data_IF_687269400983
#
_entry.id   IF_687269400983
#
_cell.length_a   1.000
_cell.length_b   1.000
_cell.length_c   1.000
_cell.angle_alpha   90.00
_cell.angle_beta   90.00
_cell.angle_gamma   90.00
#
_symmetry.space_group_name_H-M   'P 1'
#
loop_
_entity.id
_entity.type
_entity.pdbx_description
1 polymer ?
#
# COMPACT_ATOMS: atom_id res chain seq x y z
N UNK A 1 38.62 -60.61 -25.88
CA UNK A 1 37.28 -61.59 -25.00
C UNK A 1 36.51 -59.91 -24.99
N UNK A 2 35.49 -60.24 -25.09
CA UNK A 2 33.90 -59.66 -25.20
C UNK A 2 33.71 -59.38 -23.35
N UNK A 3 33.38 -57.81 -23.24
CA UNK A 3 31.87 -57.70 -22.54
C UNK A 3 31.67 -56.53 -22.42
N UNK A 4 30.27 -56.39 -23.35
CA UNK A 4 29.60 -55.19 -23.10
C UNK A 4 28.80 -54.40 -21.55
N UNK A 5 28.57 -53.98 -21.10
CA UNK A 5 27.29 -53.81 -20.26
C UNK A 5 26.84 -52.50 -20.29
N UNK A 6 25.88 -51.80 -20.68
CA UNK A 6 25.18 -50.45 -21.15
C UNK A 6 24.45 -50.44 -19.52
N UNK A 7 24.76 -48.98 -19.15
CA UNK A 7 23.57 -48.29 -18.52
C UNK A 7 23.53 -47.00 -18.16
N UNK A 8 22.53 -46.26 -18.82
CA UNK A 8 21.71 -44.86 -18.60
C UNK A 8 22.43 -44.21 -17.94
N UNK A 9 21.86 -42.95 -18.64
CA UNK A 9 22.19 -41.75 -18.22
C UNK A 9 21.42 -41.56 -17.27
N UNK A 10 21.29 -41.23 -15.57
CA UNK A 10 20.41 -40.76 -14.67
C UNK A 10 20.26 -38.88 -14.55
N UNK A 11 19.06 -38.93 -15.28
CA UNK A 11 17.97 -37.57 -14.99
C UNK A 11 18.33 -37.31 -13.33
N UNK A 12 18.51 -36.36 -13.09
CA UNK A 12 18.06 -35.11 -12.74
C UNK A 12 18.82 -33.77 -12.06
N UNK A 13 18.25 -32.54 -13.12
CA UNK A 13 17.08 -32.01 -12.81
C UNK A 13 17.65 -31.36 -11.43
N UNK A 14 18.64 -30.56 -11.35
CA UNK A 14 18.45 -29.42 -10.13
C UNK A 14 18.18 -28.15 -10.82
N UNK A 15 16.85 -28.36 -11.49
CA UNK A 15 16.00 -26.94 -11.82
C UNK A 15 16.64 -26.40 -10.95
N UNK A 16 16.99 -25.04 -11.76
CA UNK A 16 16.32 -23.60 -11.31
C UNK A 16 15.93 -23.81 -9.81
N UNK A 17 16.72 -22.86 -8.87
CA UNK A 17 16.65 -22.14 -7.75
C UNK A 17 16.32 -21.03 -8.52
N UNK A 18 15.35 -20.58 -8.53
CA UNK A 18 14.74 -19.82 -9.35
C UNK A 18 14.76 -18.79 -7.97
N UNK A 19 15.78 -18.04 -7.78
CA UNK A 19 16.05 -16.67 -6.91
C UNK A 19 14.49 -16.17 -6.91
N UNK A 20 13.55 -16.19 -6.00
CA UNK A 20 12.55 -15.71 -6.50
C UNK A 20 12.90 -13.85 -5.73
N UNK A 21 13.40 -13.09 -6.47
CA UNK A 21 13.61 -12.00 -6.03
C UNK A 21 11.94 -11.30 -5.86
N UNK A 22 11.76 -11.53 -4.59
CA UNK A 22 10.96 -10.83 -4.08
C UNK A 22 11.55 -8.95 -3.93
N UNK A 23 10.83 -8.94 -5.00
CA UNK A 23 11.29 -7.20 -5.41
C UNK A 23 10.83 -6.86 -4.19
N UNK A 24 11.77 -6.32 -3.34
CA UNK A 24 11.64 -5.58 -2.08
C UNK A 24 11.13 -4.34 -2.50
N UNK A 25 9.63 -4.15 -2.30
CA UNK A 25 8.94 -2.97 -2.24
C UNK A 25 9.50 -2.22 -1.27
N UNK A 26 9.90 -0.82 -2.23
CA UNK A 26 10.99 0.06 -1.49
C UNK A 26 10.31 1.20 -0.41
N UNK A 27 9.63 0.46 0.43
CA UNK A 27 9.60 0.82 2.00
C UNK A 27 10.66 1.78 2.31
N UNK A 28 10.87 2.29 3.21
CA UNK A 28 11.90 3.25 3.85
C UNK A 28 12.55 1.97 4.72
N UNK A 29 13.69 2.21 5.07
CA UNK A 29 14.63 1.39 5.93
C UNK A 29 13.63 1.87 7.50
N UNK A 30 12.80 0.66 8.40
CA UNK A 30 12.29 1.00 9.66
C UNK A 30 12.92 1.98 10.64
N UNK A 31 13.99 1.56 10.40
CA UNK A 31 15.24 1.89 11.70
C UNK A 31 14.49 1.14 13.37
N UNK A 32 14.59 2.16 14.04
CA UNK A 32 14.32 1.33 15.59
C UNK A 32 12.93 0.71 15.54
N UNK A 33 12.73 -0.30 15.63
CA UNK A 33 11.35 -1.08 15.73
C UNK A 33 10.56 -0.22 17.55
N UNK A 34 9.14 -0.58 17.09
CA UNK A 34 8.62 -0.52 18.25
C UNK A 34 9.05 -1.71 19.59
N UNK A 35 9.00 -1.65 20.50
CA UNK A 35 9.86 -2.51 21.75
C UNK A 35 10.72 -2.13 21.89
N UNK A 36 11.82 -1.53 20.86
CA UNK A 36 13.11 -1.01 21.46
C UNK A 36 12.94 0.03 22.94
N UNK A 37 13.88 -0.02 23.61
CA UNK A 37 14.31 1.11 24.39
C UNK A 37 14.10 2.64 23.96
N UNK A 38 15.14 2.87 22.78
CA UNK A 38 15.17 3.74 21.92
C UNK A 38 14.37 3.94 21.28
N UNK A 39 13.02 3.42 20.88
CA UNK A 39 12.00 3.66 20.36
C UNK A 39 11.45 5.02 21.05
N UNK A 40 11.20 5.50 22.21
CA UNK A 40 11.09 6.59 22.54
C UNK A 40 11.60 7.49 22.40
N UNK A 41 13.09 7.57 21.59
CA UNK A 41 13.99 8.96 21.57
C UNK A 41 13.66 8.89 19.78
N UNK A 42 13.50 7.64 19.08
CA UNK A 42 13.17 8.45 17.83
C UNK A 42 11.43 8.96 17.61
N UNK A 43 10.15 8.49 18.22
CA UNK A 43 9.03 9.26 18.35
C UNK A 43 9.30 10.66 18.78
N UNK A 44 10.03 10.86 19.53
CA UNK A 44 10.71 12.20 20.44
C UNK A 44 11.14 13.03 18.75
N UNK A 45 11.95 12.59 18.32
CA UNK A 45 13.02 13.49 17.13
C UNK A 45 12.27 13.64 15.86
N UNK A 46 10.90 12.50 15.78
CA UNK A 46 9.83 12.82 14.93
C UNK A 46 9.44 13.87 15.18
N UNK A 47 8.38 14.03 16.26
CA UNK A 47 8.10 14.78 16.72
C UNK A 47 8.29 16.17 16.89
N UNK A 48 9.65 16.65 17.14
CA UNK A 48 10.29 17.49 16.98
C UNK A 48 10.18 18.54 15.55
N UNK A 49 10.73 17.16 15.11
CA UNK A 49 11.07 17.75 13.20
C UNK A 49 9.36 17.95 12.98
N UNK A 50 8.47 17.69 13.21
CA UNK A 50 7.47 18.10 12.93
C UNK A 50 6.48 19.05 13.51
N UNK A 51 6.94 19.58 14.57
CA UNK A 51 6.66 20.78 15.31
C UNK A 51 7.43 22.09 14.80
N UNK A 52 9.01 21.19 13.88
CA UNK A 52 9.86 22.54 13.27
C UNK A 52 8.91 22.52 11.71
N UNK A 53 8.37 21.86 11.09
CA UNK A 53 7.85 21.45 9.67
C UNK A 53 6.99 22.56 9.51
N UNK A 54 7.02 23.76 8.89
CA UNK A 54 6.07 25.38 8.54
C UNK A 54 5.15 24.45 6.98
N UNK A 55 4.31 25.14 7.74
CA UNK A 55 2.97 24.70 6.10
C UNK A 55 2.56 23.74 5.62
N UNK A 56 1.25 23.89 5.59
CA UNK A 56 0.22 22.74 5.90
C UNK A 56 0.72 21.43 4.39
N UNK A 57 1.27 22.46 3.21
CA UNK A 57 2.14 21.04 2.37
C UNK A 57 3.31 20.28 2.75
N UNK A 58 3.99 21.09 3.51
CA UNK A 58 5.03 20.39 3.94
C UNK A 58 5.00 19.37 5.29
N UNK A 59 4.19 19.37 6.10
CA UNK A 59 2.98 18.78 7.18
C UNK A 59 2.94 17.75 6.39
N UNK A 60 2.06 17.96 5.11
CA UNK A 60 1.69 16.77 4.94
C UNK A 60 2.58 15.17 4.24
N UNK A 61 3.15 15.95 3.52
CA UNK A 61 4.92 15.31 2.60
C UNK A 61 5.62 14.63 4.30
N UNK A 62 5.51 15.37 5.41
CA UNK A 62 6.35 14.72 6.24
C UNK A 62 5.58 13.48 7.18
N UNK A 63 4.62 14.06 7.15
CA UNK A 63 3.11 12.63 7.68
C UNK A 63 3.01 11.40 6.55
N UNK A 64 3.71 11.82 5.29
CA UNK A 64 3.59 10.64 4.04
C UNK A 64 5.18 10.19 4.71
N UNK A 65 6.01 10.79 4.68
CA UNK A 65 7.19 9.54 5.08
C UNK A 65 7.37 8.86 6.14
N UNK A 66 6.37 9.30 7.32
CA UNK A 66 5.97 8.92 8.81
C UNK A 66 5.39 7.79 8.53
N UNK A 67 4.13 8.01 7.90
CA UNK A 67 3.03 6.87 6.96
C UNK A 67 4.19 5.48 6.63
N UNK A 68 4.76 6.39 5.73
CA UNK A 68 5.68 4.58 5.25
C UNK A 68 6.65 4.29 6.16
N UNK A 69 7.16 4.74 7.26
CA UNK A 69 8.47 4.29 8.64
C UNK A 69 6.98 3.41 9.25
N UNK A 70 5.86 3.58 9.18
CA UNK A 70 5.09 3.01 10.32
C UNK A 70 4.15 1.86 9.15
N UNK A 71 4.58 1.71 8.58
CA UNK A 71 4.24 1.11 7.51
C UNK A 71 5.35 -0.28 7.27
N UNK A 72 6.53 0.34 6.86
CA UNK A 72 8.13 -0.75 7.44
C UNK A 72 8.02 -1.11 8.98
N UNK A 73 7.74 -0.54 9.86
CA UNK A 73 7.76 -0.98 11.28
C UNK A 73 6.38 -2.49 11.38
N UNK A 74 5.57 -1.58 10.41
CA UNK A 74 4.11 -3.04 10.68
C UNK A 74 5.20 -4.53 9.85
N UNK A 75 5.19 -4.57 8.37
CA UNK A 75 6.22 -5.36 7.84
C UNK A 75 6.99 -5.87 8.62
N UNK A 76 8.15 -5.35 9.48
CA UNK A 76 9.27 -6.18 9.72
C UNK A 76 8.28 -6.33 11.11
N UNK A 77 8.01 -5.96 12.03
CA UNK A 77 7.44 -6.70 13.17
C UNK A 77 6.66 -7.82 12.31
N UNK A 78 5.44 -8.24 11.57
CA UNK A 78 5.39 -8.93 11.12
C UNK A 78 5.86 -10.18 10.41
N UNK A 79 6.91 -9.97 10.14
CA UNK A 79 8.15 -11.01 9.77
C UNK A 79 8.88 -11.18 10.97
N UNK A 80 8.66 -10.79 11.82
CA UNK A 80 9.40 -11.24 12.98
C UNK A 80 8.38 -12.05 14.18
N UNK A 81 7.29 -12.33 13.54
CA UNK A 81 5.85 -12.76 14.12
C UNK A 81 5.09 -11.95 15.57
N UNK A 82 5.73 -10.87 15.58
CA UNK A 82 5.02 -10.07 16.49
C UNK A 82 4.04 -9.55 16.17
N UNK A 83 2.75 -9.85 15.83
CA UNK A 83 2.07 -9.64 15.58
C UNK A 83 0.86 -8.68 16.14
N UNK A 84 0.47 -8.42 17.78
CA UNK A 84 0.43 -6.97 18.21
C UNK A 84 1.16 -5.89 17.61
N UNK A 85 2.28 -5.63 18.02
CA UNK A 85 3.54 -4.36 17.61
C UNK A 85 2.93 -4.36 15.97
N UNK A 86 2.94 -5.36 14.94
CA UNK A 86 2.28 -5.12 13.59
C UNK A 86 1.47 -4.68 13.88
N UNK A 87 0.09 -4.92 14.09
CA UNK A 87 -0.96 -4.15 14.03
C UNK A 87 -0.66 -3.04 14.88
N UNK A 88 -0.30 -2.77 15.79
CA UNK A 88 -0.52 -0.95 16.34
C UNK A 88 0.55 -0.26 15.43
N UNK A 89 1.40 -0.68 14.83
CA UNK A 89 2.52 -0.16 13.56
C UNK A 89 1.53 0.15 12.55
N UNK A 90 0.51 -0.40 11.76
CA UNK A 90 -0.68 -0.17 11.01
C UNK A 90 -1.66 0.44 11.15
N UNK A 91 -1.79 0.34 12.50
CA UNK A 91 -3.35 1.53 12.72
C UNK A 91 -2.33 3.02 13.42
N UNK A 92 -0.82 3.10 13.50
CA UNK A 92 -0.26 4.16 12.97
C UNK A 92 -0.12 4.82 11.86
N UNK A 93 0.34 3.53 10.95
CA UNK A 93 0.05 4.37 9.71
C UNK A 93 -1.55 4.60 9.20
N UNK A 94 -2.43 3.94 10.04
CA UNK A 94 -3.55 5.33 9.10
C UNK A 94 -3.77 6.16 9.96
N UNK A 95 -3.11 6.53 10.85
CA UNK A 95 -3.26 7.87 11.88
C UNK A 95 -2.88 9.05 10.77
N UNK A 96 -1.31 8.37 10.52
CA UNK A 96 -0.68 9.28 9.39
C UNK A 96 -1.45 9.67 8.28
N UNK A 97 -2.43 8.73 7.89
CA UNK A 97 -3.29 8.97 6.40
C UNK A 97 -4.14 10.06 6.89
N UNK A 98 -4.66 9.86 7.66
CA UNK A 98 -5.35 10.91 8.46
C UNK A 98 -5.26 12.02 8.62
N UNK A 99 -3.91 12.38 8.83
CA UNK A 99 -3.17 13.85 8.84
C UNK A 99 -2.43 14.05 7.53
N UNK A 100 -2.26 13.40 6.28
CA UNK A 100 -2.02 13.97 5.53
C UNK A 100 -3.04 14.25 4.74
N UNK A 101 -4.11 13.81 5.02
CA UNK A 101 -5.34 14.31 4.14
C UNK A 101 -5.91 15.53 4.58
N UNK A 102 -6.18 16.16 6.19
CA UNK A 102 -5.55 17.44 6.96
C UNK A 102 -5.39 17.70 6.74
N UNK A 103 -4.11 18.23 6.40
CA UNK A 103 -2.86 18.61 6.10
C UNK A 103 -2.88 19.31 4.43
N UNK A 104 -2.94 18.14 3.73
CA UNK A 104 -3.23 18.66 2.21
C UNK A 104 -4.56 19.19 1.69
N UNK A 105 -5.54 18.80 2.84
CA UNK A 105 -6.65 19.86 2.47
C UNK A 105 -6.52 21.41 2.58
N UNK A 106 -5.84 21.58 3.66
CA UNK A 106 -5.46 23.06 4.58
C UNK A 106 -4.74 23.69 3.27
N UNK A 107 -3.50 22.75 2.86
CA UNK A 107 -2.71 23.06 2.01
C UNK A 107 -3.41 23.26 0.51
N UNK A 108 -4.40 22.89 0.20
CA UNK A 108 -5.30 23.41 -1.33
C UNK A 108 -6.10 24.69 -1.10
N UNK A 109 -6.49 24.73 0.06
CA UNK A 109 -7.68 26.12 0.58
C UNK A 109 -6.75 27.20 1.41
N UNK A 110 -5.42 27.02 1.17
CA UNK A 110 -4.56 28.17 1.29
C UNK A 110 -3.61 28.46 -0.47
N UNK A 111 -4.32 27.57 -1.15
CA UNK A 111 -4.17 27.82 -2.61
C UNK A 111 -2.45 27.22 -2.90
N UNK A 112 -1.96 26.39 -2.31
CA UNK A 112 -0.85 25.58 -2.72
C UNK A 112 -1.04 24.71 -3.49
N UNK A 113 -0.54 24.24 -4.33
CA UNK A 113 -0.28 23.78 -5.44
C UNK A 113 0.04 21.89 -4.75
N UNK A 114 -0.62 21.13 -4.51
CA UNK A 114 -0.88 19.98 -4.20
C UNK A 114 -0.39 18.48 -4.77
N UNK A 115 -0.84 18.97 -6.55
CA UNK A 115 -0.68 18.01 -7.39
C UNK A 115 0.73 16.53 -7.14
N UNK A 116 2.22 17.42 -7.39
CA UNK A 116 3.12 15.99 -6.93
C UNK A 116 2.74 15.49 -5.86
N UNK A 117 2.27 16.02 -4.22
CA UNK A 117 1.80 15.33 -3.48
C UNK A 117 0.81 14.13 -3.67
N UNK A 118 -0.66 14.60 -4.25
CA UNK A 118 -1.28 13.16 -4.14
C UNK A 118 -0.53 12.48 -5.56
N UNK A 119 -0.22 12.90 -6.60
CA UNK A 119 0.90 11.75 -7.51
C UNK A 119 1.33 10.82 -6.48
N UNK A 120 2.65 10.92 -5.78
CA UNK A 120 3.11 10.36 -5.00
C UNK A 120 2.28 9.76 -4.11
N UNK A 121 1.33 9.42 -3.38
CA UNK A 121 0.58 9.62 -2.60
C UNK A 121 -0.02 8.17 -3.50
N UNK A 122 -0.46 8.61 -4.98
CA UNK A 122 -0.93 7.62 -5.73
C UNK A 122 -0.38 6.32 -6.36
N UNK A 123 0.56 6.70 -6.49
CA UNK A 123 1.78 5.87 -6.89
C UNK A 123 2.54 4.54 -5.69
N UNK A 124 2.61 5.32 -4.47
CA UNK A 124 3.04 4.64 -3.69
C UNK A 124 1.84 3.84 -2.92
N UNK A 125 0.68 4.20 -2.95
CA UNK A 125 -0.22 3.55 -1.56
C UNK A 125 -0.77 2.26 -2.29
N UNK A 126 0.07 1.99 -3.63
CA UNK A 126 -1.30 0.65 -4.29
C UNK A 126 0.13 -0.33 -3.63
N UNK A 127 1.39 -0.06 -3.65
CA UNK A 127 2.49 -0.89 -2.69
C UNK A 127 2.09 -0.88 -1.39
N UNK A 128 1.82 0.37 -0.59
CA UNK A 128 1.23 0.40 0.44
C UNK A 128 -0.29 -0.77 1.08
N UNK A 129 -0.77 -1.29 -0.36
CA UNK A 129 -2.16 -2.30 0.05
C UNK A 129 -1.36 -3.50 0.21
N UNK A 130 -0.26 -3.75 -0.51
CA UNK A 130 0.02 -5.14 -0.74
C UNK A 130 1.10 -5.29 0.16
N UNK A 131 2.14 -4.70 1.05
CA UNK A 131 2.08 -4.42 2.38
C UNK A 131 1.16 -4.77 3.70
N UNK A 132 -0.06 -3.92 3.21
CA UNK A 132 -0.87 -4.12 4.75
C UNK A 132 -1.48 -5.87 4.53
N UNK A 133 -1.61 -6.27 3.25
CA UNK A 133 -2.83 -7.32 3.39
C UNK A 133 -1.65 -8.47 3.29
N UNK A 134 -0.47 -8.45 3.66
CA UNK A 134 0.81 -9.43 3.73
C UNK A 134 0.87 -8.88 5.66
N UNK A 135 0.48 -8.07 5.98
CA UNK A 135 0.94 -7.84 7.49
C UNK A 135 -0.73 -8.32 8.01
N UNK A 136 -2.13 -8.46 7.22
CA UNK A 136 -2.96 -8.93 7.34
C UNK A 136 -3.39 -10.65 7.27
N UNK A 137 -2.54 -11.06 6.55
CA UNK A 137 -2.68 -12.10 6.19
C UNK A 137 -2.07 -13.10 7.61
N UNK A 138 -0.58 -12.81 7.72
CA UNK A 138 -0.15 -13.21 8.92
C UNK A 138 -0.64 -12.71 10.55
N UNK A 139 -1.71 -11.56 10.47
CA UNK A 139 -2.77 -11.30 11.59
C UNK A 139 -3.53 -12.47 12.11
N UNK A 140 -3.39 -12.37 13.64
CA UNK A 140 -4.28 -12.96 14.37
C UNK A 140 -5.58 -12.40 14.00
N UNK A 141 -6.53 -13.32 14.13
CA UNK A 141 -8.13 -13.25 13.87
C UNK A 141 -8.60 -11.89 14.99
N UNK A 142 -8.17 -11.87 15.49
CA UNK A 142 -8.66 -10.41 16.94
C UNK A 142 -8.33 -9.52 16.50
N UNK A 143 -7.34 -9.52 15.35
CA UNK A 143 -6.46 -8.00 14.62
C UNK A 143 -6.88 -7.77 13.42
N UNK A 144 -7.97 -8.62 12.90
CA UNK A 144 -8.22 -8.17 11.54
C UNK A 144 -9.08 -7.18 11.20
N UNK A 145 -10.06 -7.03 12.30
CA UNK A 145 -10.78 -6.14 12.26
C UNK A 145 -9.91 -4.78 12.38
N UNK A 146 -9.46 -4.73 12.83
CA UNK A 146 -7.97 -3.11 13.35
C UNK A 146 -7.59 -3.62 11.60
N UNK A 147 -7.03 -4.04 10.95
CA UNK A 147 -6.48 -4.19 9.69
C UNK A 147 -7.21 -3.93 8.34
N UNK A 148 -8.16 -4.39 8.94
CA UNK A 148 -9.37 -4.07 7.47
C UNK A 148 -9.80 -2.60 7.29
N UNK A 149 -9.63 -2.51 8.49
CA UNK A 149 -9.91 -0.15 8.76
C UNK A 149 -8.91 0.42 8.06
N UNK A 150 -8.01 -0.53 8.40
CA UNK A 150 -6.57 0.91 7.45
C UNK A 150 -6.17 0.46 6.40
N UNK A 151 -6.50 -0.66 5.47
CA UNK A 151 -6.40 -1.17 4.22
C UNK A 151 -7.91 -0.29 3.75
N UNK A 152 -8.86 -0.27 3.81
CA UNK A 152 -10.12 0.56 3.62
C UNK A 152 -9.70 1.78 3.50
N UNK A 153 -9.16 2.61 4.83
CA UNK A 153 -8.54 3.80 4.67
C UNK A 153 -7.55 4.15 3.36
N UNK A 154 -6.49 3.17 3.63
CA UNK A 154 -5.37 3.25 2.26
C UNK A 154 -5.98 3.49 0.99
N UNK A 155 -6.81 2.66 0.97
CA UNK A 155 -7.60 2.28 -0.22
C UNK A 155 -8.26 3.39 -1.03
N UNK A 156 -9.27 4.17 0.36
CA UNK A 156 -10.15 5.33 -0.27
C UNK A 156 -9.20 6.40 -0.53
N UNK A 157 -7.97 6.24 0.32
CA UNK A 157 -6.96 7.73 0.11
C UNK A 157 -6.27 7.40 -0.99
N UNK A 158 -6.02 6.30 -1.91
CA UNK A 158 -5.31 6.13 -3.07
C UNK A 158 -6.63 6.58 -3.83
N UNK A 159 -7.74 5.89 -4.06
CA UNK A 159 -8.68 6.56 -4.96
C UNK A 159 -9.26 8.03 -5.22
N UNK A 160 -9.26 8.63 -3.99
CA UNK A 160 -9.02 10.15 -4.03
C UNK A 160 -8.05 10.52 -3.71
N UNK A 161 -6.83 10.14 -3.90
CA UNK A 161 -5.74 10.87 -4.71
C UNK A 161 -5.67 10.95 -6.07
N UNK A 162 -6.19 9.99 -6.82
CA UNK A 162 -6.14 9.99 -8.16
C UNK A 162 -7.23 10.04 -8.90
N UNK A 163 -8.42 10.59 -8.14
CA UNK A 163 -9.50 11.20 -8.66
C UNK A 163 -9.05 13.03 -8.51
N UNK A 164 -8.35 13.42 -7.61
CA UNK A 164 -8.28 13.98 -7.44
C UNK A 164 -7.33 15.62 -7.91
N UNK A 165 -6.02 14.16 -8.46
CA UNK A 165 -5.52 14.66 -10.19
C UNK A 165 -6.32 15.02 -11.24
N UNK A 166 -6.12 16.03 -12.24
CA UNK A 166 -7.06 16.79 -13.40
C UNK A 166 -6.00 17.12 -14.28
N UNK A 167 -6.45 17.41 -15.76
CA UNK A 167 -5.39 17.95 -16.63
C UNK A 167 -5.27 16.63 -17.55
N UNK A 168 -4.28 16.62 -18.27
CA UNK A 168 -3.81 15.87 -18.87
C UNK A 168 -2.69 15.16 -18.45
N UNK A 169 -1.92 15.68 -17.45
CA UNK A 169 -0.94 14.60 -16.62
C UNK A 169 -2.46 13.20 -15.58
N UNK A 170 -3.23 13.93 -15.68
CA UNK A 170 -4.30 12.87 -14.90
C UNK A 170 -4.61 11.49 -15.83
N UNK A 171 -4.68 11.52 -17.16
CA UNK A 171 -4.21 10.34 -18.42
C UNK A 171 -3.52 9.41 -17.76
N UNK A 172 -1.92 9.93 -17.72
CA UNK A 172 -0.90 9.33 -18.00
C UNK A 172 -0.43 8.34 -16.65
N UNK A 173 -0.64 9.74 -14.89
CA UNK A 173 -0.69 9.19 -14.15
C UNK A 173 -1.75 7.45 -13.75
N UNK A 174 -2.84 7.49 -14.33
CA UNK A 174 -3.92 6.14 -14.43
C UNK A 174 -3.39 5.73 -15.36
N UNK A 175 -2.90 5.34 -16.35
CA UNK A 175 -2.69 4.36 -17.11
C UNK A 175 -1.66 3.68 -16.12
N UNK A 176 -0.42 4.63 -15.80
CA UNK A 176 0.62 4.43 -15.22
C UNK A 176 0.53 2.92 -13.68
N UNK A 177 -0.75 3.78 -12.94
CA UNK A 177 -1.36 2.95 -12.15
C UNK A 177 -2.10 2.00 -12.36
N UNK A 178 -2.72 1.70 -13.24
CA UNK A 178 -3.98 0.92 -14.12
C UNK A 178 -2.38 -0.33 -14.42
N UNK A 179 -1.44 -0.33 -14.89
CA UNK A 179 -0.18 -0.68 -15.29
C UNK A 179 -0.07 -1.30 -14.27
N UNK A 180 0.41 -0.63 -13.70
CA UNK A 180 1.27 -1.31 -11.61
C UNK A 180 0.51 -2.23 -11.17
N UNK A 181 -1.11 -1.76 -11.36
CA UNK A 181 -2.03 -2.69 -10.35
C UNK A 181 -1.88 -4.03 -10.69
N UNK A 182 -2.23 -3.78 -12.41
CA UNK A 182 -2.18 -4.82 -13.19
C UNK A 182 -1.10 -5.72 -13.31
N UNK A 183 0.18 -5.36 -13.10
CA UNK A 183 1.42 -6.35 -13.21
C UNK A 183 1.36 -6.43 -11.37
N UNK A 184 0.59 -6.37 -10.29
CA UNK A 184 0.28 -6.61 -9.25
C UNK A 184 -0.73 -7.50 -9.00
N UNK A 185 -1.31 -7.72 -10.18
CA UNK A 185 -2.44 -8.57 -10.50
C UNK A 185 -2.97 -9.87 -9.57
N UNK A 186 -1.62 -10.53 -9.73
CA UNK A 186 -1.05 -12.01 -9.11
C UNK A 186 -1.14 -11.57 -7.57
N UNK A 187 -0.70 -10.83 -7.48
CA UNK A 187 -0.19 -10.84 -5.78
C UNK A 187 -1.79 -10.36 -5.23
N UNK A 188 -2.42 -9.29 -5.48
CA UNK A 188 -4.02 -9.02 -5.01
C UNK A 188 -4.58 -9.99 -5.21
N UNK A 189 -4.45 -10.72 -6.29
CA UNK A 189 -5.69 -12.54 -6.24
C UNK A 189 -5.23 -13.36 -5.51
N UNK A 190 -3.73 -13.86 -5.19
CA UNK A 190 -3.54 -14.40 -4.09
C UNK A 190 -3.72 -13.67 -2.45
N UNK A 191 -3.58 -13.07 -2.24
CA UNK A 191 -4.21 -12.01 -1.40
C UNK A 191 -5.74 -12.39 -0.81
N UNK A 192 -6.42 -12.08 -2.28
CA UNK A 192 -8.44 -12.56 -2.22
C UNK A 192 -8.78 -13.71 -1.86
N UNK A 193 -7.69 -14.46 -2.54
CA UNK A 193 -8.22 -15.76 -2.26
C UNK A 193 -7.65 -16.65 -0.93
N UNK A 194 -6.86 -16.01 -0.17
CA UNK A 194 -6.38 -16.20 1.43
C UNK A 194 -7.65 -15.29 2.05
N UNK A 195 -8.62 -14.87 1.69
CA UNK A 195 -9.41 -14.41 2.21
C UNK A 195 -9.13 -12.77 2.84
N UNK A 196 -8.09 -12.56 2.33
CA UNK A 196 -7.99 -10.62 2.74
C UNK A 196 -8.79 -10.19 1.97
N UNK A 197 -9.07 -8.85 2.24
CA UNK A 197 -9.84 -8.02 1.63
C UNK A 197 -8.95 -7.45 1.04
N UNK A 198 -9.07 -7.41 -0.35
CA UNK A 198 -8.34 -6.07 -1.32
C UNK A 198 -9.11 -5.33 -1.92
N UNK A 199 -9.18 -4.07 -1.61
CA UNK A 199 -10.84 -3.32 -2.50
C UNK A 199 -10.54 -3.17 -3.86
N UNK A 200 -11.46 -3.33 -4.93
CA UNK A 200 -10.92 -2.77 -6.18
C UNK A 200 -11.11 -1.20 -6.30
N UNK A 201 -10.22 -0.67 -6.57
CA UNK A 201 -10.32 0.90 -7.21
C UNK A 201 -11.74 0.30 -9.04
N UNK A 202 -12.63 1.03 -8.58
CA UNK A 202 -13.28 0.74 -9.30
C UNK A 202 -12.88 2.40 -10.46
N UNK A 203 -12.75 1.72 -11.70
CA UNK A 203 -12.62 2.49 -12.73
C UNK A 203 -14.15 3.50 -13.24
N UNK A 204 -13.56 5.06 -13.60
CA UNK A 204 -14.43 5.68 -13.78
C UNK A 204 -15.61 5.21 -15.04
N UNK A 205 -15.10 4.74 -15.21
CA UNK A 205 -15.89 3.74 -16.69
C UNK A 205 -16.69 2.92 -16.14
N UNK A 206 -16.66 2.20 -14.70
CA UNK A 206 -17.81 1.03 -14.32
C UNK A 206 -18.71 2.43 -13.84
N UNK A 207 -18.63 3.77 -13.58
CA UNK A 207 -19.54 4.32 -12.74
C UNK A 207 -20.67 5.21 -13.75
N UNK A 208 -19.83 5.51 -15.21
CA UNK A 208 -20.86 5.45 -15.90
C UNK A 208 -21.75 4.38 -17.04
N UNK A 209 -21.63 3.27 -16.32
CA UNK A 209 -22.47 2.24 -16.58
C UNK A 209 -23.37 1.81 -15.88
N UNK A 210 -23.44 2.35 -14.63
CA UNK A 210 -24.37 2.31 -13.50
C UNK A 210 -25.26 3.25 -13.68
N UNK A 211 -24.74 4.40 -14.14
CA UNK A 211 -25.85 5.98 -14.61
C UNK A 211 -26.95 5.81 -15.93
N UNK A 212 -26.26 4.99 -16.78
CA UNK A 212 -26.96 5.09 -18.08
C UNK A 212 -27.74 3.46 -17.68
N UNK A 213 -28.58 2.71 -16.81
CA UNK A 213 -28.82 1.82 -16.60
C UNK A 213 -30.05 2.40 -15.56
N UNK A 214 -29.75 3.02 -14.89
CA UNK A 214 -31.18 3.91 -14.06
C UNK A 214 -31.59 4.16 -14.82
N UNK A 215 -31.67 5.29 -15.68
CA UNK A 215 -32.25 6.19 -16.70
C UNK A 215 -33.00 5.42 -17.61
N UNK A 216 -33.07 4.06 -18.06
CA UNK A 216 -33.93 3.41 -19.44
C UNK A 216 -35.13 2.42 -18.63
N UNK A 217 -35.19 2.54 -17.06
CA UNK A 217 -36.17 1.82 -16.79
C UNK A 217 -37.64 2.96 -16.31
N UNK A 218 -37.40 4.20 -16.50
CA UNK A 218 -38.78 4.42 -16.47
C UNK A 218 -39.20 5.55 -17.22
N UNK A 219 -39.23 4.86 -18.68
CA UNK A 219 -39.62 5.21 -19.71
C UNK A 219 -41.00 4.11 -20.54
N UNK A 220 -40.86 2.89 -19.58
CA UNK A 220 -42.60 2.00 -19.76
C UNK A 220 -43.33 2.16 -18.64
N UNK A 221 -43.71 3.25 -18.50
CA UNK A 221 -45.30 3.10 -18.00
C UNK A 221 -46.58 4.28 -18.55
#
# INVERSE_FOLDING_TARGET
MIKKLLLIPVLAVLLLAGSAHAQTEELPDPGTLPGNPFYYFKLAAEQVGTLFTFGDLSKAERFQALAEKRLAEAQALSEEGDEERATNAAERYGAMLARIEERTQKAKEDGKDVEGLLERMAERSLKHQAVLARVFDKAPEAARPALERVMGMSAQKHEAAVQAISGERAETIRARLQEEREERRPEFSRLKERGVPVREIKDKEDDMIEDDTDEMMDDES
#
